data_IF_796969665622
#
_entry.id   IF_796969665622
#
_cell.length_a   1.000
_cell.length_b   1.000
_cell.length_c   1.000
_cell.angle_alpha   90.00
_cell.angle_beta   90.00
_cell.angle_gamma   90.00
#
_symmetry.space_group_name_H-M   'P 1'
#
loop_
_entity.id
_entity.type
_entity.pdbx_description
1 polymer ?
#
# COMPACT_ATOMS: atom_id res chain seq x y z
N UNK A 1 2.20 5.17 -7.94
CA UNK A 1 1.08 4.97 -6.83
C UNK A 1 0.03 4.70 -7.15
N UNK A 2 -0.67 4.43 -8.12
CA UNK A 2 -2.46 3.96 -8.42
C UNK A 2 -1.95 2.75 -8.37
N UNK A 3 -1.35 2.22 -9.11
CA UNK A 3 -1.10 0.77 -9.29
C UNK A 3 -1.03 -0.08 -7.49
N UNK A 4 0.17 0.52 -6.90
CA UNK A 4 0.02 0.17 -5.42
C UNK A 4 -1.00 0.04 -4.75
N UNK A 5 -1.97 1.12 -4.64
CA UNK A 5 -3.37 1.69 -3.88
C UNK A 5 -4.21 0.52 -4.68
N UNK A 6 -4.41 0.15 -5.51
CA UNK A 6 -5.10 -0.52 -6.40
C UNK A 6 -5.07 -2.31 -6.05
N UNK A 7 -3.36 -2.72 -5.70
CA UNK A 7 -3.06 -3.89 -5.50
C UNK A 7 -3.95 -4.30 -3.75
N UNK A 8 -3.35 -3.17 -2.83
CA UNK A 8 -3.90 -2.88 -1.77
C UNK A 8 -5.42 -3.05 -1.48
N UNK A 9 -6.22 -2.91 -2.67
CA UNK A 9 -7.66 -2.76 -2.35
C UNK A 9 -8.14 -3.98 -3.02
N UNK A 10 -7.08 -4.78 -3.74
CA UNK A 10 -7.64 -6.34 -4.21
C UNK A 10 -7.15 -7.32 -3.00
N UNK A 11 -6.36 -7.01 -1.97
CA UNK A 11 -5.43 -8.08 -1.22
C UNK A 11 -4.23 -8.20 -1.62
N UNK A 12 -3.50 -7.76 -2.51
CA UNK A 12 -2.54 -8.28 -2.94
C UNK A 12 -1.18 -7.94 -2.31
N UNK A 13 -0.67 -8.40 -1.37
CA UNK A 13 0.78 -7.62 -0.62
C UNK A 13 1.58 -7.34 -1.12
N UNK A 14 2.76 -5.90 -0.93
CA UNK A 14 3.46 -5.42 -1.94
C UNK A 14 4.80 -5.37 -1.13
N UNK A 15 5.65 -5.92 -1.68
CA UNK A 15 7.05 -4.84 -1.41
C UNK A 15 7.33 -4.00 -2.40
N UNK A 16 7.84 -2.84 -1.81
CA UNK A 16 8.23 -1.73 -2.73
C UNK A 16 9.37 -0.92 -2.22
N UNK A 17 9.67 -0.45 -3.29
CA UNK A 17 11.40 0.65 -2.77
C UNK A 17 10.38 1.70 -1.49
N UNK A 18 11.20 1.91 -0.80
CA UNK A 18 10.97 3.00 -0.23
C UNK A 18 11.33 4.78 -0.08
N UNK A 19 10.14 4.86 -0.99
CA UNK A 19 10.15 6.42 -1.61
C UNK A 19 8.82 6.54 -0.62
N UNK A 20 9.30 8.31 -0.89
CA UNK A 20 7.70 9.58 -0.30
C UNK A 20 6.47 9.06 -0.79
N UNK A 21 6.25 8.44 -2.17
CA UNK A 21 4.68 7.88 -2.70
C UNK A 21 4.43 6.78 -2.01
N UNK A 22 5.24 5.49 -1.63
CA UNK A 22 5.18 4.45 -1.00
C UNK A 22 5.23 4.72 0.66
N UNK A 23 5.53 5.47 1.19
CA UNK A 23 5.10 5.70 2.66
C UNK A 23 4.23 6.58 2.47
N UNK A 24 3.60 7.70 1.90
CA UNK A 24 2.20 7.72 1.90
C UNK A 24 1.15 6.77 1.87
N UNK A 25 1.35 5.87 0.78
CA UNK A 25 0.68 4.86 0.51
C UNK A 25 0.58 3.32 1.74
N UNK A 26 1.60 2.87 2.16
CA UNK A 26 1.94 2.27 3.53
C UNK A 26 2.18 2.77 4.68
N UNK A 27 2.66 3.60 4.83
CA UNK A 27 2.47 4.12 6.36
C UNK A 27 3.45 3.46 7.25
N UNK A 28 2.63 3.66 8.39
CA UNK A 28 3.07 2.62 9.53
C UNK A 28 2.19 1.42 9.63
N UNK A 29 1.62 0.85 8.05
CA UNK A 29 0.74 0.01 8.29
C UNK A 29 0.95 -1.14 7.89
N UNK A 30 0.68 -2.49 8.40
CA UNK A 30 1.14 -3.97 7.91
C UNK A 30 0.79 -4.49 6.49
N UNK A 31 0.66 -3.42 5.55
CA UNK A 31 -0.03 -3.50 4.46
C UNK A 31 0.57 -3.86 3.57
N UNK A 32 2.19 -3.71 3.68
CA UNK A 32 3.04 -4.38 2.69
C UNK A 32 4.55 -4.08 3.56
N UNK A 33 5.61 -4.49 2.69
CA UNK A 33 6.91 -4.29 3.18
C UNK A 33 7.55 -2.85 2.11
N UNK A 34 8.32 -2.47 3.09
CA UNK A 34 9.01 -1.18 2.25
C UNK A 34 10.75 -1.55 2.69
N UNK A 35 11.24 -1.68 1.60
CA UNK A 35 12.61 -1.67 1.60
C UNK A 35 13.46 -0.62 1.22
N UNK A 36 15.15 -0.63 1.01
CA UNK A 36 15.74 0.89 0.91
C UNK A 36 15.55 1.34 -0.64
N UNK A 37 16.24 2.47 -0.52
CA UNK A 37 16.28 3.07 -2.31
C UNK A 37 17.71 2.09 -3.27
N UNK A 38 18.54 1.73 -2.56
CA UNK A 38 19.47 0.97 -2.58
C UNK A 38 18.94 -0.54 -2.44
N UNK A 39 18.03 -1.44 -3.05
CA UNK A 39 17.32 -2.19 -2.53
C UNK A 39 18.09 -3.68 -2.46
N UNK A 40 19.34 -3.42 -2.88
CA UNK A 40 20.76 -4.68 -3.05
C UNK A 40 19.97 -6.27 -2.96
N UNK A 41 20.12 -6.94 -2.65
CA UNK A 41 19.59 -8.29 -2.42
C UNK A 41 18.03 -8.19 -1.31
N UNK A 42 18.02 -7.05 -1.07
CA UNK A 42 16.70 -7.29 -0.01
C UNK A 42 15.71 -7.33 -0.75
N UNK A 43 15.26 -6.81 -1.56
CA UNK A 43 14.02 -6.61 -2.59
C UNK A 43 13.62 -8.22 -2.92
N UNK A 44 14.61 -8.71 -3.42
CA UNK A 44 14.39 -10.43 -3.43
C UNK A 44 14.44 -11.21 -2.23
N UNK A 45 14.67 -10.84 -1.42
CA UNK A 45 14.78 -11.73 -0.03
C UNK A 45 13.34 -11.55 0.37
N UNK A 46 13.17 -9.80 0.64
CA UNK A 46 11.49 -9.86 0.73
C UNK A 46 10.57 -10.25 -0.05
N UNK A 47 10.73 -9.85 -1.28
CA UNK A 47 9.52 -11.03 -1.97
C UNK A 47 9.37 -12.43 -1.89
N UNK A 48 10.49 -13.28 -1.72
CA UNK A 48 10.40 -14.92 -1.07
C UNK A 48 10.07 -14.58 -0.09
N UNK A 49 10.56 -14.25 1.33
CA UNK A 49 9.46 -13.95 2.10
C UNK A 49 8.52 -13.84 2.11
N UNK A 50 7.68 -12.96 1.61
CA UNK A 50 6.14 -12.53 1.15
C UNK A 50 5.25 -13.61 0.73
N UNK A 51 6.20 -14.67 -0.37
CA UNK A 51 5.69 -15.65 -1.05
C UNK A 51 5.86 -16.70 -0.36
N UNK A 52 6.21 -17.15 0.55
CA UNK A 52 6.84 -18.50 1.46
C UNK A 52 6.00 -18.43 2.66
N UNK A 53 6.06 -17.20 3.12
CA UNK A 53 5.39 -17.24 4.47
C UNK A 53 3.44 -16.75 4.11
N UNK A 54 3.32 -17.96 4.89
CA UNK A 54 1.58 -17.56 4.68
C UNK A 54 0.88 -16.59 5.42
N UNK A 55 1.38 -16.78 6.95
CA UNK A 55 1.03 -15.69 7.82
C UNK A 55 1.30 -14.41 7.46
N UNK A 56 2.48 -14.12 6.94
CA UNK A 56 2.83 -12.68 6.49
C UNK A 56 2.04 -12.14 5.31
N UNK A 57 1.95 -13.14 4.22
CA UNK A 57 0.75 -12.75 3.04
C UNK A 57 -0.45 -12.53 3.66
N UNK A 58 -0.98 -13.28 4.39
CA UNK A 58 -2.14 -13.02 5.61
C UNK A 58 -2.68 -11.54 5.95
N UNK A 59 -1.56 -11.22 6.65
CA UNK A 59 -1.58 -9.90 7.56
C UNK A 59 -1.50 -9.09 6.34
N UNK A 60 -0.28 -8.82 5.42
CA UNK A 60 -0.37 -8.10 4.69
C UNK A 60 -1.30 -7.83 3.55
N UNK A 61 -2.24 -9.01 3.31
CA UNK A 61 -3.49 -8.63 2.93
C UNK A 61 -4.52 -8.29 2.79
N UNK A 62 -4.93 -8.88 4.27
CA UNK A 62 -5.92 -7.73 5.41
C UNK A 62 -5.40 -6.38 5.59
N UNK A 63 -4.93 -6.29 6.02
CA UNK A 63 -4.03 -4.91 6.15
C UNK A 63 -4.22 -3.50 5.12
N UNK A 64 -4.17 -4.44 4.01
CA UNK A 64 -3.98 -3.60 2.22
C UNK A 64 -5.11 -3.70 2.24
N UNK A 65 -6.59 -3.88 2.33
CA UNK A 65 -7.38 -3.95 2.06
C UNK A 65 -8.07 -2.82 3.21
N UNK A 66 -7.77 -3.29 4.25
CA UNK A 66 -8.17 -1.63 5.34
C UNK A 66 -7.48 -0.71 5.14
N UNK A 67 -6.60 -0.39 4.51
CA UNK A 67 -5.60 0.81 4.40
C UNK A 67 -5.97 1.42 3.17
N UNK A 68 -6.41 0.84 2.32
CA UNK A 68 -7.24 1.15 0.44
C UNK A 68 -8.32 1.88 1.06
N UNK A 69 -9.38 1.18 2.05
CA UNK A 69 -10.53 1.71 2.26
C UNK A 69 -10.13 2.98 3.04
N UNK A 70 -9.16 2.91 3.71
CA UNK A 70 -9.04 4.20 4.54
C UNK A 70 -8.78 5.30 3.91
N UNK A 71 -7.67 5.44 2.86
CA UNK A 71 -7.48 6.04 1.65
C UNK A 71 -8.42 6.84 1.05
N UNK A 72 -8.96 5.55 0.47
CA UNK A 72 -10.56 5.79 -0.44
C UNK A 72 -11.05 6.78 0.14
N UNK A 73 -11.98 6.73 1.33
CA UNK A 73 -12.37 7.57 2.14
C UNK A 73 -11.99 8.39 2.84
N UNK A 74 -10.84 9.10 2.75
CA UNK A 74 -9.84 10.29 2.99
C UNK A 74 -10.12 11.03 1.43
N UNK A 75 -9.80 9.98 0.45
CA UNK A 75 -10.06 11.30 -0.80
C UNK A 75 -11.11 11.00 -1.62
N UNK A 76 -12.57 10.60 -0.47
CA UNK A 76 -13.82 11.17 -1.39
C UNK A 76 -13.76 12.34 -1.68
N UNK A 77 -13.64 12.11 -2.64
CA UNK A 77 -13.73 13.90 -3.74
C UNK A 77 -15.39 14.04 -3.76
N UNK A 78 -16.17 13.16 -3.58
CA UNK A 78 -17.70 13.72 -3.53
C UNK A 78 -17.66 14.81 -2.81
N UNK A 79 -17.87 15.46 -1.64
CA UNK A 79 -18.09 16.34 -0.65
C UNK A 79 -16.46 17.49 -1.52
N UNK A 80 -15.16 17.20 -1.55
CA UNK A 80 -14.32 17.93 -2.43
C UNK A 80 -14.51 18.85 -3.80
N UNK A 81 -15.08 17.80 -4.56
CA UNK A 81 -15.82 18.31 -5.94
C UNK A 81 -17.08 19.37 -5.93
N UNK A 82 -17.98 18.94 -5.15
CA UNK A 82 -19.19 19.72 -4.80
C UNK A 82 -19.16 20.89 -4.15
N UNK A 83 -17.93 20.87 -2.94
CA UNK A 83 -17.56 22.59 -2.93
C UNK A 83 -16.41 22.96 -3.89
N UNK A 84 -16.04 22.66 -4.74
CA UNK A 84 -15.24 23.48 -5.79
C UNK A 84 -16.11 23.79 -7.01
N UNK A 85 -17.10 22.99 -6.79
CA UNK A 85 -18.32 23.47 -8.14
C UNK A 85 -19.21 24.43 -7.66
N UNK A 86 -19.27 24.39 -6.63
CA UNK A 86 -19.98 25.41 -5.18
C UNK A 86 -19.46 26.71 -5.36
N UNK A 87 -18.29 26.89 -5.45
CA UNK A 87 -17.81 28.28 -5.43
C UNK A 87 -17.34 29.01 -7.24
#
# INVERSE_FOLDING_TARGET
>A
GGCLLEGLSHGVPAVTVDTPLSRDVIGDSDAGILVPTSPGSEFARRATELLENEELRTRCSSAGKQRAKEMFDQTSSLSKLLEVLAS
#
